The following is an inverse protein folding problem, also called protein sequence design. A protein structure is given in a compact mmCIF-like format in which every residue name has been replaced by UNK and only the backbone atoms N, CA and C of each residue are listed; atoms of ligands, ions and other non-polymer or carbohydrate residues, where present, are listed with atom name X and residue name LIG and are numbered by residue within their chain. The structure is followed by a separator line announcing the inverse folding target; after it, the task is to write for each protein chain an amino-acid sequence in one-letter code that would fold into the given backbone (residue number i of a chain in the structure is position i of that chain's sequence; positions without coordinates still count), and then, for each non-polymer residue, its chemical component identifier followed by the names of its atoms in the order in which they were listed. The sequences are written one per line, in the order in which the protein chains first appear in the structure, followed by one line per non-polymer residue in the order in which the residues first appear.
data_IF_764433538123
#
_entry.id   IF_764433538123
#
_cell.length_a   1.000
_cell.length_b   1.000
_cell.length_c   1.000
_cell.angle_alpha   90.00
_cell.angle_beta   90.00
_cell.angle_gamma   90.00
#
_symmetry.space_group_name_H-M   'P 1'
#
loop_
_entity.id
_entity.type
_entity.pdbx_description
1 polymer ?
#
# COMPACT_ATOMS: atom_id res chain seq x y z
N UNK A 1 24.30 -4.08 -15.26
CA UNK A 1 23.99 -3.48 -14.31
C UNK A 1 22.89 -4.03 -13.86
N UNK A 2 22.89 -4.48 -12.76
CA UNK A 2 21.73 -5.14 -11.98
C UNK A 2 20.94 -3.73 -10.92
N UNK A 3 20.27 -3.15 -12.02
CA UNK A 3 19.53 -1.94 -11.41
C UNK A 3 18.13 -2.55 -10.87
N UNK A 4 18.19 -2.97 -9.28
CA UNK A 4 17.22 -3.06 -8.59
C UNK A 4 16.88 -1.34 -7.92
N UNK A 5 16.00 -1.19 -8.54
CA UNK A 5 15.59 0.26 -7.95
C UNK A 5 14.50 -0.11 -6.72
N UNK A 6 15.16 1.02 -5.40
CA UNK A 6 14.00 0.44 -4.18
C UNK A 6 13.92 1.72 -3.38
N UNK A 7 12.44 2.19 -2.68
CA UNK A 7 12.49 2.90 -1.52
C UNK A 7 11.61 2.39 -0.65
N UNK A 8 12.16 2.74 0.78
CA UNK A 8 11.57 2.53 1.85
C UNK A 8 10.49 3.49 2.43
N UNK A 9 9.71 3.50 2.89
CA UNK A 9 8.92 4.64 3.18
C UNK A 9 8.26 4.08 4.57
N UNK A 10 8.45 5.26 5.96
CA UNK A 10 6.93 4.46 6.68
C UNK A 10 6.03 5.30 7.25
N UNK A 11 4.65 5.44 7.38
CA UNK A 11 3.22 5.56 7.06
C UNK A 11 2.20 5.71 8.49
N UNK A 12 2.26 6.47 9.31
CA UNK A 12 1.57 6.40 10.45
C UNK A 12 0.16 6.16 10.43
N UNK A 13 -0.37 5.30 11.45
CA UNK A 13 -1.27 5.24 11.82
C UNK A 13 -2.17 6.85 12.50
N UNK A 14 -3.46 6.81 12.06
CA UNK A 14 -4.46 7.98 12.29
C UNK A 14 -5.82 7.07 13.43
N UNK A 15 -6.39 7.88 14.04
CA UNK A 15 -7.58 7.75 15.06
C UNK A 15 -8.89 8.99 14.71
N UNK A 16 -9.68 8.20 13.76
CA UNK A 16 -10.31 9.61 13.57
C UNK A 16 -11.28 9.99 14.75
N UNK A 17 -11.21 11.08 14.63
CA UNK A 17 -12.20 11.87 15.87
C UNK A 17 -13.47 11.99 15.55
N UNK A 18 -14.08 12.69 14.05
CA UNK A 18 -15.21 12.39 13.49
C UNK A 18 -14.88 11.31 12.07
N UNK A 19 -16.08 10.31 12.55
CA UNK A 19 -15.77 9.23 11.85
C UNK A 19 -16.39 9.01 10.10
N UNK A 20 -15.56 8.33 9.70
CA UNK A 20 -16.01 7.34 8.50
C UNK A 20 -16.84 6.26 8.47
N UNK A 21 -17.90 6.44 8.31
CA UNK A 21 -19.53 5.73 8.76
C UNK A 21 -20.29 5.17 7.46
N UNK A 22 -19.58 4.29 6.44
CA UNK A 22 -20.95 4.20 5.62
C UNK A 22 -20.23 4.72 4.12
N UNK A 23 -20.37 3.98 3.06
CA UNK A 23 -20.45 4.34 1.72
C UNK A 23 -21.51 4.66 1.10
N UNK A 24 -21.46 5.88 0.34
CA UNK A 24 -22.14 6.23 -0.95
C UNK A 24 -21.79 5.08 -2.48
N UNK A 25 -20.51 4.80 -2.31
CA UNK A 25 -20.05 4.33 -3.45
C UNK A 25 -19.00 3.09 -3.11
N UNK A 26 -19.18 1.89 -3.26
CA UNK A 26 -18.44 0.59 -2.56
C UNK A 26 -17.09 0.74 -3.89
N UNK A 27 -17.10 0.64 -4.91
CA UNK A 27 -15.76 0.58 -5.91
C UNK A 27 -15.33 1.67 -5.96
N UNK A 28 -15.86 3.03 -5.70
CA UNK A 28 -14.55 4.13 -5.59
C UNK A 28 -14.23 4.51 -3.98
N UNK A 29 -15.17 3.71 -3.46
CA UNK A 29 -14.69 3.80 -1.58
C UNK A 29 -14.99 5.98 -1.18
N UNK A 30 -16.49 5.87 -2.21
CA UNK A 30 -16.88 7.91 -1.63
C UNK A 30 -17.40 7.32 -0.46
N UNK A 31 -17.22 8.22 0.48
CA UNK A 31 -17.82 8.02 2.16
C UNK A 31 -19.48 8.60 2.15
N UNK A 32 -20.28 8.79 3.11
CA UNK A 32 -21.36 8.97 2.89
C UNK A 32 -21.26 10.38 3.57
N UNK A 33 -20.32 10.92 4.51
CA UNK A 33 -20.02 11.86 5.24
C UNK A 33 -18.04 12.53 5.14
N UNK A 34 -18.41 13.50 5.31
CA UNK A 34 -16.47 13.79 5.87
C UNK A 34 -16.03 13.40 6.93
N UNK A 35 -14.78 13.02 7.34
CA UNK A 35 -14.50 12.62 8.36
C UNK A 35 -12.69 13.60 8.94
N UNK A 36 -12.79 13.33 10.18
CA UNK A 36 -11.31 14.07 10.65
C UNK A 36 -10.97 12.88 11.37
N UNK A 37 -9.62 13.33 11.26
CA UNK A 37 -8.78 12.16 12.45
C UNK A 37 -7.32 12.57 13.01
N UNK A 38 -7.06 12.61 13.63
CA UNK A 38 -5.74 12.73 14.72
C UNK A 38 -4.48 11.68 13.72
N UNK A 39 -3.65 12.16 12.84
CA UNK A 39 -2.25 11.22 12.73
C UNK A 39 -1.48 10.90 14.34
N UNK A 40 -1.12 9.48 14.01
CA UNK A 40 -0.43 8.69 15.49
C UNK A 40 1.41 9.33 15.15
N UNK A 41 2.06 9.32 15.85
CA UNK A 41 3.51 9.40 15.75
C UNK A 41 4.19 8.31 15.07
N UNK A 42 4.91 8.39 14.43
CA UNK A 42 5.35 7.01 13.19
C UNK A 42 6.36 6.33 14.30
N UNK A 43 7.13 7.14 15.38
CA UNK A 43 7.75 6.12 16.48
C UNK A 43 7.76 5.37 17.13
N UNK A 44 5.87 5.61 17.45
CA UNK A 44 5.30 4.63 18.05
C UNK A 44 4.20 3.84 17.44
N UNK A 45 3.66 3.98 16.23
CA UNK A 45 2.60 3.10 14.87
C UNK A 45 2.52 3.62 13.95
N UNK A 46 3.22 2.50 12.89
CA UNK A 46 3.68 2.60 11.68
C UNK A 46 3.62 1.86 11.06
N UNK A 47 3.15 1.72 9.88
CA UNK A 47 3.52 0.84 9.03
C UNK A 47 5.00 1.00 8.03
N UNK A 48 6.20 0.04 8.17
CA UNK A 48 7.34 0.64 7.24
C UNK A 48 7.06 -0.95 6.13
N UNK A 49 6.92 0.13 5.00
CA UNK A 49 6.68 -0.65 3.24
C UNK A 49 7.96 -0.56 2.26
N UNK A 50 8.56 -1.07 1.93
CA UNK A 50 9.77 -1.34 0.90
C UNK A 50 8.88 -1.58 -0.37
N UNK A 51 9.30 -0.95 -1.41
CA UNK A 51 8.58 -1.06 -3.20
C UNK A 51 10.09 -1.33 -3.28
N UNK A 52 10.57 -2.68 -4.48
CA UNK A 52 11.58 -2.68 -5.43
C UNK A 52 10.96 -2.96 -6.39
N UNK A 53 11.74 -2.16 -7.68
CA UNK A 53 11.55 -2.58 -8.97
C UNK A 53 12.31 -2.70 -9.62
N UNK A 54 12.75 -4.16 -10.72
CA UNK A 54 13.40 -4.28 -11.75
C UNK A 54 12.86 -4.69 -13.31
N UNK A 55 13.35 -4.59 -14.02
CA UNK A 55 12.93 -5.45 -15.13
C UNK A 55 13.51 -6.77 -15.40
N UNK A 56 14.34 -7.64 -13.76
CA UNK A 56 14.75 -8.71 -13.62
C UNK A 56 13.34 -9.97 -12.87
N UNK A 57 12.36 -8.72 -12.57
CA UNK A 57 11.35 -9.81 -11.81
C UNK A 57 10.12 -9.67 -12.70
N UNK A 58 9.67 -11.31 -12.81
CA UNK A 58 8.82 -11.78 -13.20
C UNK A 58 7.68 -11.60 -13.27
N UNK A 59 7.23 -11.42 -11.98
CA UNK A 59 5.62 -11.12 -11.33
C UNK A 59 5.84 -10.40 -10.31
N UNK A 60 4.92 -9.23 -10.21
CA UNK A 60 4.76 -8.71 -9.23
C UNK A 60 3.73 -9.55 -7.47
N UNK A 61 4.59 -8.91 -6.57
CA UNK A 61 4.80 -10.09 -5.26
C UNK A 61 4.57 -9.29 -4.18
N UNK A 62 4.06 -8.97 -3.66
CA UNK A 62 3.62 -8.97 -1.91
C UNK A 62 4.12 -9.74 -1.06
N UNK A 63 4.49 -9.44 0.56
CA UNK A 63 4.81 -9.76 1.75
C UNK A 63 4.36 -8.81 2.90
N UNK A 64 3.59 -9.56 3.78
CA UNK A 64 3.05 -8.63 4.56
C UNK A 64 3.21 -9.04 5.56
N UNK A 65 3.90 -8.68 6.94
CA UNK A 65 4.72 -9.71 8.12
C UNK A 65 5.45 -10.65 8.00
N UNK A 66 6.21 -10.72 6.84
CA UNK A 66 7.05 -11.78 5.98
C UNK A 66 5.71 -12.66 5.23
N UNK A 67 4.63 -12.56 5.46
CA UNK A 67 3.65 -13.72 4.97
C UNK A 67 3.71 -12.97 3.31
N UNK A 68 3.21 -14.15 2.33
CA UNK A 68 3.55 -13.87 1.12
C UNK A 68 1.66 -13.64 0.54
N UNK A 69 1.59 -12.37 0.36
CA UNK A 69 -0.42 -12.23 0.27
C UNK A 69 -0.08 -11.83 -1.58
N UNK A 70 -1.00 -12.93 -2.05
CA UNK A 70 -0.82 -12.81 -3.46
C UNK A 70 -1.75 -11.47 -4.03
N UNK A 71 -1.05 -10.36 -4.80
CA UNK A 71 -1.28 -9.61 -5.25
C UNK A 71 -2.65 -9.66 -6.05
N UNK A 72 -2.92 -10.75 -6.71
CA UNK A 72 -3.95 -10.64 -7.86
C UNK A 72 -5.59 -10.92 -7.00
N UNK A 73 -5.64 -11.52 -5.87
CA UNK A 73 -6.55 -11.68 -4.92
C UNK A 73 -6.88 -10.73 -4.48
N UNK A 74 -6.30 -9.21 -4.28
CA UNK A 74 -6.78 -8.10 -3.61
C UNK A 74 -7.22 -7.13 -4.90
N UNK A 75 -8.33 -6.89 -5.22
CA UNK A 75 -8.70 -5.84 -5.83
C UNK A 75 -8.50 -4.69 -5.83
N UNK A 76 -8.28 -4.07 -4.11
CA UNK A 76 -7.70 -2.74 -4.02
C UNK A 76 -6.40 -2.72 -4.52
N UNK A 77 -5.36 -3.69 -3.90
CA UNK A 77 -4.07 -3.29 -4.96
C UNK A 77 -4.42 -3.52 -6.17
N UNK A 78 -4.61 -3.92 -6.60
CA UNK A 78 -4.49 -4.41 -8.25
C UNK A 78 -5.23 -2.88 -9.03
N UNK A 79 -6.15 -2.38 -8.57
CA UNK A 79 -6.51 -0.88 -8.65
C UNK A 79 -5.51 0.06 -8.60
N UNK A 80 -4.80 0.01 -7.76
CA UNK A 80 -3.41 0.99 -6.91
C UNK A 80 -2.17 0.94 -7.78
N UNK A 81 -2.12 -0.25 -8.54
CA UNK A 81 -1.30 -0.74 -9.23
C UNK A 81 -1.21 -0.11 -10.74
N UNK A 82 -2.47 -0.63 -10.89
CA UNK A 82 -2.58 -0.05 -12.72
C UNK A 82 -3.08 1.39 -12.31
N UNK A 83 -3.45 1.98 -11.72
CA UNK A 83 -3.13 3.74 -11.87
C UNK A 83 -1.79 4.16 -11.20
N UNK A 84 -1.02 3.67 -10.65
CA UNK A 84 0.07 4.26 -10.26
C UNK A 84 1.23 3.62 -11.69
N UNK A 85 0.63 2.68 -12.25
CA UNK A 85 1.44 2.20 -13.67
C UNK A 85 1.01 3.14 -14.78
N UNK A 86 -0.22 3.66 -14.56
CA UNK A 86 -0.61 4.51 -15.81
C UNK A 86 -0.11 5.84 -15.59
N UNK A 87 0.35 6.68 -14.21
CA UNK A 87 1.28 7.86 -14.39
C UNK A 87 3.02 7.48 -14.28
N UNK A 88 3.20 6.45 -14.44
CA UNK A 88 4.88 6.49 -14.44
C UNK A 88 5.11 6.14 -16.22
N UNK A 89 6.31 6.54 -16.37
CA UNK A 89 7.17 6.64 -17.61
C UNK A 89 7.03 5.29 -18.20
N UNK A 90 7.27 5.28 -19.98
CA UNK A 90 6.77 4.21 -20.58
C UNK A 90 8.12 2.76 -20.12
N UNK A 91 8.90 3.35 -19.57
CA UNK A 91 9.94 2.62 -19.82
C UNK A 91 9.57 1.07 -18.28
N UNK A 92 9.11 1.93 -17.59
CA UNK A 92 8.67 1.36 -16.11
C UNK A 92 7.34 0.74 -15.95
N UNK A 93 6.23 1.07 -16.34
CA UNK A 93 5.05 0.06 -16.74
C UNK A 93 4.97 -1.29 -16.99
N UNK A 94 5.96 -1.73 -17.86
CA UNK A 94 6.02 -3.18 -17.97
C UNK A 94 6.70 -4.31 -16.63
N UNK A 95 7.85 -2.97 -16.17
CA UNK A 95 8.82 -3.75 -14.93
C UNK A 95 7.68 -4.35 -13.36
N UNK A 96 8.44 -5.35 -12.96
CA UNK A 96 7.14 -5.93 -12.20
C UNK A 96 8.18 -5.41 -10.73
N UNK A 97 7.10 -5.23 -9.41
CA UNK A 97 7.30 -5.03 -8.34
C UNK A 97 7.48 -6.07 -7.52
N UNK A 98 8.37 -5.48 -5.91
CA UNK A 98 7.93 -6.43 -5.28
C UNK A 98 7.75 -5.66 -4.11
N UNK A 99 7.19 -6.00 -3.63
CA UNK A 99 6.39 -5.20 -1.89
C UNK A 99 6.89 -5.85 -0.94
N UNK A 100 7.39 -5.36 0.05
CA UNK A 100 7.75 -5.91 1.49
C UNK A 100 7.34 -4.64 2.22
N UNK A 101 6.45 -5.08 3.48
CA UNK A 101 5.32 -4.34 4.26
C UNK A 101 5.34 -5.02 5.21
N UNK A 102 6.13 -3.93 6.82
CA UNK A 102 5.31 -4.26 8.66
C UNK A 102 5.00 -3.67 8.46
N UNK A 103 3.88 -4.29 9.89
CA UNK A 103 3.39 -3.19 10.56
C UNK A 103 4.17 -3.31 12.58
N UNK A 104 4.37 -2.75 12.89
CA UNK A 104 5.08 -2.18 14.69
C UNK A 104 3.55 -2.45 15.82
N UNK A 105 2.42 -2.60 15.15
CA UNK A 105 1.55 -2.89 15.95
C UNK A 105 0.80 -4.40 15.64
N UNK A 106 -0.11 -4.61 16.73
CA UNK A 106 -0.62 -6.10 16.60
C UNK A 106 -1.71 -6.42 15.19
N UNK A 107 -1.65 -7.58 14.57
CA UNK A 107 -2.50 -7.26 13.44
C UNK A 107 -3.56 -7.79 13.52
N UNK A 108 -4.16 -8.17 15.04
CA UNK A 108 -5.53 -7.66 15.72
C UNK A 108 -5.90 -6.82 16.69
N UNK A 109 -4.80 -5.68 16.14
CA UNK A 109 -5.23 -4.43 16.72
C UNK A 109 -6.10 -3.81 16.23
N UNK A 110 -7.60 -3.39 16.84
CA UNK A 110 -8.58 -3.14 15.77
C UNK A 110 -9.57 -3.45 14.86
#
# INVERSE_FOLDING_TARGET
MNNIRSATVQAPVNIAVIKYWGKVDEELVLALNDSVSATLSVDELCATTTVAVSSKFTEDRMWLNDEETPIVTNKRLVNLLRHVRSKCKQDWKDYKIHICSRNNFPTAAG
#
